data_IF_813270785124
#
_entry.id   IF_813270785124
#
_cell.length_a   1.000
_cell.length_b   1.000
_cell.length_c   1.000
_cell.angle_alpha   90.00
_cell.angle_beta   90.00
_cell.angle_gamma   90.00
#
_symmetry.space_group_name_H-M   'P 1'
#
loop_
_entity.id
_entity.type
_entity.pdbx_description
1 polymer ?
#
# COMPACT_ATOMS: atom_id res chain seq x y z
N UNK A 1 -22.34 6.28 56.40
CA UNK A 1 -21.09 7.32 56.21
C UNK A 1 -21.65 7.94 55.18
N UNK A 2 -22.43 9.66 55.34
CA UNK A 2 -22.80 10.11 54.03
C UNK A 2 -21.74 11.38 53.82
N UNK A 3 -22.29 11.65 52.27
CA UNK A 3 -21.61 12.33 52.13
C UNK A 3 -20.60 12.94 51.14
N UNK A 4 -20.72 13.85 49.77
CA UNK A 4 -21.63 14.41 49.18
C UNK A 4 -20.28 14.64 47.79
N UNK A 5 -21.04 15.20 46.59
CA UNK A 5 -20.76 16.45 45.90
C UNK A 5 -19.39 16.49 44.79
N UNK A 6 -19.26 16.91 43.73
CA UNK A 6 -19.41 17.36 42.75
C UNK A 6 -19.70 18.85 42.32
N UNK A 7 -18.97 19.26 41.56
CA UNK A 7 -18.19 20.77 41.03
C UNK A 7 -17.75 20.46 38.91
N UNK A 8 -18.50 20.53 38.30
CA UNK A 8 -18.57 21.63 37.52
C UNK A 8 -17.04 22.31 36.91
N UNK A 9 -17.70 22.52 35.75
CA UNK A 9 -16.96 23.03 34.59
C UNK A 9 -16.53 24.56 34.84
N UNK A 10 -15.28 25.33 34.04
CA UNK A 10 -15.31 25.99 32.99
C UNK A 10 -13.91 26.55 33.62
N UNK A 11 -12.98 27.25 32.51
CA UNK A 11 -13.35 28.65 31.10
C UNK A 11 -12.46 28.05 30.16
N UNK A 12 -12.31 27.82 29.28
CA UNK A 12 -12.41 29.24 28.13
C UNK A 12 -10.77 30.10 28.01
N UNK A 13 -10.47 30.75 26.94
CA UNK A 13 -10.39 31.70 26.25
C UNK A 13 -9.19 31.31 24.47
N UNK A 14 -9.78 32.04 23.46
CA UNK A 14 -8.83 32.19 22.32
C UNK A 14 -7.93 33.59 22.31
N UNK A 15 -7.01 33.40 21.17
CA UNK A 15 -6.94 34.54 20.53
C UNK A 15 -6.01 34.16 18.98
N UNK A 16 -7.01 34.75 18.28
CA UNK A 16 -6.96 34.55 16.63
C UNK A 16 -5.69 36.35 16.27
N UNK A 17 -4.64 35.77 16.11
CA UNK A 17 -4.45 36.90 14.95
C UNK A 17 -3.65 36.73 13.27
N UNK A 18 -4.49 37.17 12.67
CA UNK A 18 -4.60 37.63 10.96
C UNK A 18 -3.24 38.21 11.22
N UNK A 19 -2.18 38.27 9.78
CA UNK A 19 -1.83 39.66 9.71
C UNK A 19 -1.37 39.51 7.80
N UNK A 20 -2.23 40.07 7.57
CA UNK A 20 -1.72 40.51 6.13
C UNK A 20 -0.21 41.40 6.10
N UNK A 21 0.57 41.54 5.26
CA UNK A 21 0.63 42.66 5.19
C UNK A 21 1.73 42.25 3.28
N UNK A 22 1.32 43.04 2.06
CA UNK A 22 1.68 43.24 0.95
C UNK A 22 2.79 44.44 1.13
N UNK A 23 3.97 44.51 0.59
CA UNK A 23 4.84 45.89 -0.01
C UNK A 23 5.83 45.17 -1.58
N UNK A 24 5.34 46.52 -2.28
CA UNK A 24 5.67 46.73 -3.58
C UNK A 24 7.16 47.24 -3.63
N UNK A 25 8.18 47.03 -4.41
CA UNK A 25 9.08 48.11 -4.58
C UNK A 25 9.53 47.81 -6.50
N UNK A 26 9.29 48.16 -7.05
CA UNK A 26 9.52 48.72 -9.08
C UNK A 26 10.63 48.74 -9.29
N UNK A 27 11.45 48.16 -10.25
CA UNK A 27 12.06 49.31 -11.43
C UNK A 27 12.29 48.19 -12.76
N UNK A 28 11.62 48.15 -14.18
CA UNK A 28 11.76 49.35 -14.10
C UNK A 28 12.73 49.58 -15.59
N UNK A 29 12.28 49.46 -16.59
CA UNK A 29 12.64 50.41 -18.06
C UNK A 29 11.89 49.97 -19.20
N UNK A 30 11.56 50.87 -20.30
CA UNK A 30 10.70 51.35 -21.08
C UNK A 30 11.51 50.90 -22.58
N UNK A 31 10.49 51.10 -23.73
CA UNK A 31 10.07 51.45 -24.77
C UNK A 31 8.53 50.55 -25.63
N UNK A 32 7.74 50.67 -25.81
CA UNK A 32 7.51 51.76 -26.90
C UNK A 32 7.39 51.82 -28.17
N UNK A 33 6.82 51.64 -29.01
CA UNK A 33 5.36 52.15 -29.42
C UNK A 33 5.55 50.72 -30.78
N UNK A 34 3.91 50.85 -31.57
CA UNK A 34 3.00 51.77 -31.25
C UNK A 34 1.40 51.18 -32.54
N UNK A 35 0.40 51.66 -31.91
CA UNK A 35 -0.64 51.65 -32.60
C UNK A 35 -0.73 50.46 -34.32
N UNK A 36 -2.09 50.21 -34.58
CA UNK A 36 -3.41 50.24 -34.37
C UNK A 36 -4.00 49.41 -35.63
N UNK A 37 -5.47 48.60 -35.18
CA UNK A 37 -6.78 48.40 -36.03
C UNK A 37 -6.93 47.51 -36.15
N UNK A 38 -8.40 46.95 -35.77
CA UNK A 38 -9.76 46.81 -36.06
C UNK A 38 -9.74 45.93 -37.05
N UNK A 39 -10.50 44.32 -36.79
CA UNK A 39 -12.07 44.55 -37.08
C UNK A 39 -12.51 43.44 -38.53
N UNK A 40 -13.35 42.65 -37.71
CA UNK A 40 -14.79 41.51 -38.59
C UNK A 40 -14.08 40.10 -38.56
N UNK A 41 -14.74 39.27 -37.76
CA UNK A 41 -15.67 38.20 -38.24
C UNK A 41 -16.00 37.48 -39.28
N UNK A 42 -15.71 36.12 -39.32
CA UNK A 42 -16.81 35.59 -39.94
C UNK A 42 -16.72 34.08 -39.38
N UNK A 43 -18.24 33.54 -38.69
CA UNK A 43 -18.21 32.26 -38.73
C UNK A 43 -17.55 31.03 -40.12
N UNK A 44 -17.06 30.03 -39.73
CA UNK A 44 -17.71 28.58 -40.83
C UNK A 44 -17.09 27.68 -39.56
N UNK A 45 -18.00 26.64 -39.51
CA UNK A 45 -18.27 25.35 -39.20
C UNK A 45 -16.90 24.57 -39.74
N UNK A 46 -16.07 23.78 -39.15
CA UNK A 46 -15.20 22.66 -39.61
C UNK A 46 -14.99 21.81 -37.94
N UNK A 47 -15.78 20.52 -37.69
CA UNK A 47 -15.84 19.59 -36.94
C UNK A 47 -14.30 19.48 -37.24
N UNK A 48 -13.65 19.40 -36.39
CA UNK A 48 -12.43 18.39 -35.87
C UNK A 48 -12.55 17.58 -34.10
N UNK A 49 -11.93 16.51 -34.68
CA UNK A 49 -12.35 15.56 -33.79
C UNK A 49 -11.66 15.82 -32.56
N UNK A 50 -12.19 14.99 -31.29
CA UNK A 50 -11.80 15.06 -30.15
C UNK A 50 -10.61 13.66 -30.12
N UNK A 51 -9.53 14.23 -30.34
CA UNK A 51 -8.51 13.16 -30.12
C UNK A 51 -7.79 13.16 -28.66
N UNK A 52 -8.55 12.71 -27.94
CA UNK A 52 -8.03 12.42 -26.08
C UNK A 52 -6.97 11.45 -26.62
N UNK A 53 -6.04 11.88 -26.51
CA UNK A 53 -4.36 11.72 -26.51
C UNK A 53 -4.56 10.76 -24.71
N UNK A 54 -4.86 9.22 -24.88
CA UNK A 54 -4.94 8.77 -23.66
C UNK A 54 -3.51 8.27 -23.07
N UNK A 55 -3.27 9.30 -22.76
CA UNK A 55 -1.57 9.25 -21.79
C UNK A 55 -1.72 7.97 -21.45
N UNK A 56 -1.43 6.71 -21.72
CA UNK A 56 -0.85 5.72 -20.82
C UNK A 56 -0.14 6.12 -19.57
N UNK A 57 -1.45 5.96 -18.86
CA UNK A 57 -0.20 5.84 -17.66
C UNK A 57 1.49 5.08 -17.49
N UNK A 58 2.57 5.44 -16.93
CA UNK A 58 3.65 4.94 -17.27
C UNK A 58 3.47 3.72 -16.25
N UNK A 59 3.93 2.64 -16.99
CA UNK A 59 3.12 1.04 -16.26
C UNK A 59 4.38 0.81 -15.18
N UNK A 60 3.69 0.92 -14.08
CA UNK A 60 4.61 0.86 -12.69
C UNK A 60 5.11 -0.68 -12.81
N UNK A 61 5.45 -0.92 -14.16
CA UNK A 61 5.74 -2.15 -14.10
C UNK A 61 7.64 -2.89 -14.65
N UNK A 62 8.33 -1.25 -14.20
CA UNK A 62 9.76 -1.52 -14.51
C UNK A 62 10.57 -1.69 -13.87
N UNK A 63 10.40 -1.63 -12.35
CA UNK A 63 11.00 -2.22 -10.90
C UNK A 63 10.73 -3.62 -11.13
N UNK A 64 9.64 -4.58 -10.88
CA UNK A 64 9.48 -5.66 -10.81
C UNK A 64 9.80 -6.54 -12.12
N UNK A 65 10.30 -5.97 -12.92
CA UNK A 65 10.57 -6.72 -14.02
C UNK A 65 12.41 -6.97 -14.24
N UNK A 66 12.84 -6.09 -13.36
CA UNK A 66 14.27 -5.79 -13.27
C UNK A 66 14.57 -6.22 -11.97
N UNK A 67 14.46 -6.86 -11.13
CA UNK A 67 14.35 -7.06 -9.38
C UNK A 67 15.27 -7.35 -9.55
N UNK A 68 16.36 -8.44 -10.55
CA UNK A 68 17.63 -8.75 -10.21
C UNK A 68 18.66 -7.71 -10.13
N UNK A 69 18.76 -6.58 -10.87
CA UNK A 69 19.45 -5.44 -11.21
C UNK A 69 20.11 -5.04 -10.06
N UNK A 70 19.63 -4.79 -8.80
CA UNK A 70 19.95 -4.21 -7.65
C UNK A 70 19.63 -5.53 -6.43
N UNK A 71 20.23 -5.31 -5.54
CA UNK A 71 19.89 -6.15 -4.09
C UNK A 71 18.94 -5.25 -3.26
N UNK A 72 18.89 -3.39 -3.58
CA UNK A 72 18.08 -2.82 -3.25
C UNK A 72 16.40 -2.90 -3.95
N UNK A 73 16.11 -3.34 -4.52
CA UNK A 73 15.06 -3.79 -5.08
C UNK A 73 14.64 -4.89 -4.72
N UNK A 74 15.16 -6.18 -4.38
CA UNK A 74 14.94 -7.44 -4.06
C UNK A 74 14.20 -6.89 -2.54
N UNK A 75 15.09 -6.30 -1.60
CA UNK A 75 15.04 -6.01 -0.19
C UNK A 75 13.44 -4.91 -0.59
N UNK A 76 13.10 -3.95 -1.21
CA UNK A 76 12.03 -3.38 -1.30
C UNK A 76 10.94 -4.09 -2.04
N UNK A 77 10.98 -5.12 -2.41
CA UNK A 77 10.10 -5.88 -3.25
C UNK A 77 9.98 -7.53 -1.80
N UNK A 78 10.78 -7.24 -1.07
CA UNK A 78 10.58 -8.68 -0.05
C UNK A 78 9.47 -7.40 0.72
N UNK A 79 10.13 -6.41 1.79
CA UNK A 79 9.34 -6.00 1.95
C UNK A 79 7.99 -5.64 2.18
N UNK A 80 7.25 -5.16 0.65
CA UNK A 80 6.27 -4.93 -0.05
C UNK A 80 5.36 -6.48 0.18
N UNK A 81 6.11 -7.94 -0.08
CA UNK A 81 5.45 -8.50 -0.15
C UNK A 81 4.95 -9.45 1.19
N UNK A 82 5.99 -9.22 2.49
CA UNK A 82 5.51 -9.50 3.68
C UNK A 82 4.52 -8.71 4.00
N UNK A 83 4.32 -7.40 3.64
CA UNK A 83 2.98 -6.87 4.24
C UNK A 83 1.80 -6.50 3.81
N UNK A 84 1.37 -7.32 2.46
CA UNK A 84 0.22 -7.55 1.90
C UNK A 84 -0.83 -7.94 2.56
N UNK A 85 -0.65 -8.94 3.84
CA UNK A 85 -1.91 -9.17 4.44
C UNK A 85 -2.09 -7.43 5.63
N UNK A 86 -1.35 -6.98 5.88
CA UNK A 86 -1.44 -5.94 6.64
C UNK A 86 -2.21 -4.24 5.66
N UNK A 87 -1.85 -4.85 4.35
CA UNK A 87 -2.37 -3.77 3.58
C UNK A 87 -4.09 -4.12 3.21
N UNK A 88 -4.07 -5.38 3.67
CA UNK A 88 -5.95 -5.85 4.10
C UNK A 88 -6.50 -5.50 4.73
N UNK A 89 -6.05 -5.73 5.84
CA UNK A 89 -5.97 -4.92 7.48
C UNK A 89 -6.53 -3.32 7.42
N UNK A 90 -5.44 -2.42 6.78
CA UNK A 90 -5.28 -1.78 6.83
C UNK A 90 -6.77 -0.66 5.77
N UNK A 91 -6.92 -1.71 4.83
CA UNK A 91 -7.80 -1.42 3.93
C UNK A 91 -9.61 -1.78 4.16
N UNK A 92 -9.39 -2.69 5.48
CA UNK A 92 -10.48 -2.60 6.25
C UNK A 92 -10.84 -1.24 7.45
N UNK A 93 -9.86 -1.07 7.84
CA UNK A 93 -10.27 -0.01 9.13
C UNK A 93 -10.44 0.87 8.22
N UNK A 94 -9.81 1.46 7.43
CA UNK A 94 -10.00 2.66 6.14
C UNK A 94 -11.12 2.87 5.70
N UNK A 95 -11.76 1.05 5.57
CA UNK A 95 -12.97 1.75 5.09
C UNK A 95 -14.45 2.11 5.54
N UNK A 96 -14.46 3.70 5.67
CA UNK A 96 -14.94 4.49 6.80
C UNK A 96 -16.69 4.13 6.29
N UNK A 97 -17.06 3.49 5.02
CA UNK A 97 -18.58 2.98 4.60
C UNK A 97 -18.60 1.47 5.15
N UNK A 98 -17.95 0.99 5.22
CA UNK A 98 -17.67 -0.36 5.56
C UNK A 98 -18.47 -1.06 6.89
N UNK A 99 -19.07 -2.25 6.77
CA UNK A 99 -19.87 -2.62 7.82
C UNK A 99 -19.14 -3.34 9.10
N UNK A 100 -19.32 -3.61 10.66
CA UNK A 100 -18.55 -3.97 11.47
C UNK A 100 -19.66 -5.49 11.92
N UNK A 101 -19.61 -6.66 11.97
CA UNK A 101 -20.21 -7.52 12.56
C UNK A 101 -19.30 -8.29 13.57
N UNK A 102 -20.50 -8.78 14.67
CA UNK A 102 -19.70 -9.59 15.77
C UNK A 102 -20.34 -10.76 16.14
N UNK A 103 -19.59 -11.62 16.20
CA UNK A 103 -19.76 -12.89 16.03
C UNK A 103 -18.81 -13.58 17.37
N UNK A 104 -19.63 -14.49 17.92
CA UNK A 104 -18.29 -15.43 18.46
C UNK A 104 -17.22 -14.45 19.39
N UNK A 105 -18.18 -13.15 19.87
CA UNK A 105 -16.99 -12.56 20.84
C UNK A 105 -15.95 -11.55 19.67
N UNK A 106 -16.14 -12.34 18.43
CA UNK A 106 -14.61 -11.54 17.75
C UNK A 106 -15.50 -10.27 16.60
N UNK A 107 -15.00 -9.34 16.51
CA UNK A 107 -14.94 -8.11 15.56
C UNK A 107 -14.61 -8.71 14.39
N UNK A 108 -15.36 -8.13 13.29
CA UNK A 108 -15.47 -8.51 11.80
C UNK A 108 -15.31 -6.93 11.41
N UNK A 109 -14.55 -6.79 10.05
CA UNK A 109 -14.75 -5.48 8.98
C UNK A 109 -14.67 -5.94 8.22
N UNK A 110 -15.87 -5.00 7.06
CA UNK A 110 -16.44 -5.40 6.11
C UNK A 110 -14.92 -5.04 5.24
N UNK A 111 -14.56 -5.65 4.50
CA UNK A 111 -13.55 -5.52 3.31
C UNK A 111 -14.01 -4.76 2.34
N UNK A 112 -13.53 -3.67 1.68
CA UNK A 112 -13.88 -2.65 0.50
C UNK A 112 -13.61 -3.73 -0.99
N UNK A 113 -14.47 -2.57 -1.92
CA UNK A 113 -14.46 -3.33 -2.96
C UNK A 113 -13.31 -4.17 -4.22
N UNK A 114 -12.31 -3.54 -3.42
CA UNK A 114 -11.26 -3.88 -4.21
C UNK A 114 -10.77 -5.53 -3.39
N UNK A 115 -11.17 -5.72 -2.29
CA UNK A 115 -10.82 -6.75 -1.40
C UNK A 115 -12.13 -7.74 -0.97
N UNK A 116 -13.02 -7.70 -1.61
CA UNK A 116 -14.80 -7.89 -1.15
C UNK A 116 -14.51 -9.49 -1.55
N UNK A 117 -13.81 -10.10 -1.85
CA UNK A 117 -13.94 -11.22 -2.47
C UNK A 117 -12.69 -11.95 -2.20
N UNK A 118 -12.90 -13.50 -1.77
CA UNK A 118 -11.39 -14.04 -1.94
C UNK A 118 -10.84 -14.50 -2.94
N UNK A 119 -11.28 -14.67 -4.27
CA UNK A 119 -10.23 -14.36 -5.41
C UNK A 119 -9.69 -13.19 -5.77
N UNK A 120 -10.27 -11.64 -4.97
CA UNK A 120 -9.32 -10.41 -5.40
C UNK A 120 -8.49 -10.43 -4.26
N UNK A 121 -8.26 -10.82 -2.90
CA UNK A 121 -7.20 -11.06 -2.12
C UNK A 121 -6.27 -11.72 -2.51
N UNK A 122 -6.53 -12.95 -3.18
CA UNK A 122 -5.76 -13.93 -3.88
C UNK A 122 -4.86 -13.00 -4.86
N UNK A 123 -5.81 -12.43 -5.64
CA UNK A 123 -4.81 -11.86 -6.91
C UNK A 123 -3.97 -10.78 -5.94
N UNK A 124 -4.37 -10.30 -5.48
CA UNK A 124 -3.76 -9.34 -4.43
C UNK A 124 -2.21 -9.98 -4.17
N UNK A 125 -2.59 -10.68 -3.42
CA UNK A 125 -1.73 -11.52 -2.63
C UNK A 125 -0.01 -11.91 -3.67
N UNK A 126 -0.59 -12.58 -5.33
CA UNK A 126 0.10 -13.43 -6.50
C UNK A 126 0.40 -12.00 -6.54
N UNK A 127 0.22 -11.14 -6.50
CA UNK A 127 1.47 -9.75 -6.95
C UNK A 127 2.48 -10.02 -6.94
N UNK A 128 3.05 -10.93 -5.89
CA UNK A 128 4.30 -11.02 -4.91
C UNK A 128 4.88 -12.42 -4.48
N UNK A 129 3.29 -13.40 -4.16
CA UNK A 129 3.26 -15.03 -3.74
C UNK A 129 2.91 -15.51 -5.17
N UNK A 130 3.73 -16.94 -5.11
CA UNK A 130 3.10 -18.18 -6.06
C UNK A 130 1.32 -18.41 -5.81
N UNK A 131 0.54 -18.66 -6.23
CA UNK A 131 -0.35 -18.58 -6.42
C UNK A 131 -0.66 -19.49 -4.92
N UNK A 132 0.04 -20.56 -4.66
CA UNK A 132 -0.39 -21.75 -3.64
C UNK A 132 -0.45 -20.36 -2.48
N UNK A 133 0.91 -20.16 -2.52
CA UNK A 133 1.59 -19.32 -1.08
C UNK A 133 -0.12 -17.99 -0.85
N UNK A 134 -0.35 -17.52 -2.14
CA UNK A 134 -1.48 -16.77 -2.06
C UNK A 134 -2.70 -17.54 -1.61
N UNK A 135 -2.51 -18.97 -1.62
CA UNK A 135 -4.35 -19.23 -1.13
C UNK A 135 -3.77 -19.43 0.12
N UNK A 136 -2.11 -19.98 0.21
CA UNK A 136 -2.37 -20.22 1.99
C UNK A 136 -2.33 -18.85 2.70
N UNK A 137 -2.01 -17.96 2.54
CA UNK A 137 -2.02 -16.45 2.85
C UNK A 137 -3.48 -16.37 3.20
N UNK A 138 -4.24 -16.58 2.09
CA UNK A 138 -5.56 -15.85 2.36
C UNK A 138 -6.38 -16.88 3.25
N UNK A 139 -6.30 -18.25 2.97
CA UNK A 139 -6.98 -19.18 4.00
C UNK A 139 -6.21 -19.00 6.08
N UNK A 140 -5.57 -18.73 6.10
CA UNK A 140 -4.98 -17.86 7.17
C UNK A 140 -5.41 -16.45 7.74
N UNK A 141 -6.31 -15.68 6.90
CA UNK A 141 -6.84 -15.00 7.36
C UNK A 141 -7.74 -15.30 7.66
N UNK A 142 -8.28 -14.39 9.12
CA UNK A 142 -9.63 -14.42 9.93
C UNK A 142 -10.71 -14.18 8.76
N UNK A 143 -11.22 -14.22 8.10
CA UNK A 143 -12.18 -14.41 7.06
C UNK A 143 -14.05 -14.64 7.25
N UNK A 144 -14.78 -14.15 7.26
CA UNK A 144 -16.20 -14.39 7.35
C UNK A 144 -16.99 -13.86 6.21
N UNK A 145 -18.13 -14.40 5.22
CA UNK A 145 -18.64 -14.04 4.23
C UNK A 145 -20.32 -14.04 4.96
N UNK A 146 -20.30 -12.73 5.20
CA UNK A 146 -22.02 -12.16 5.49
C UNK A 146 -22.90 -11.85 4.26
N UNK A 147 -23.65 -12.11 4.17
CA UNK A 147 -24.79 -11.78 3.25
C UNK A 147 -24.25 -11.32 1.98
N UNK A 148 -23.14 -11.78 1.23
CA UNK A 148 -22.14 -12.06 0.02
C UNK A 148 -21.39 -11.08 0.24
N UNK A 149 -20.40 -10.23 1.44
CA UNK A 149 -19.60 -9.39 1.30
C UNK A 149 -18.41 -10.29 2.20
N UNK A 150 -17.39 -10.04 1.85
CA UNK A 150 -16.21 -10.67 2.91
C UNK A 150 -15.89 -9.82 3.88
N UNK A 151 -16.19 -10.27 5.48
CA UNK A 151 -15.33 -9.44 6.40
C UNK A 151 -13.98 -10.29 6.59
N UNK A 152 -12.68 -9.35 7.50
CA UNK A 152 -11.84 -9.82 8.21
C UNK A 152 -11.59 -9.74 9.48
N UNK A 153 -11.21 -10.49 10.92
CA UNK A 153 -11.16 -9.59 12.18
C UNK A 153 -9.63 -9.65 11.94
N UNK A 154 -9.49 -8.47 12.57
CA UNK A 154 -8.02 -8.22 12.89
C UNK A 154 -7.04 -8.87 14.17
N UNK A 155 -5.90 -9.20 13.93
CA UNK A 155 -5.29 -10.38 14.62
C UNK A 155 -4.59 -9.25 15.84
N UNK A 156 -4.54 -10.01 17.19
CA UNK A 156 -4.07 -9.69 18.31
C UNK A 156 -2.39 -10.00 18.55
N UNK A 157 -2.08 -10.76 17.60
CA UNK A 157 -0.40 -10.77 18.03
C UNK A 157 -0.13 -10.09 16.40
N UNK A 158 1.22 -9.62 16.79
CA UNK A 158 1.45 -8.73 15.60
C UNK A 158 2.98 -9.52 15.33
N UNK A 159 3.49 -9.49 14.06
CA UNK A 159 4.09 -10.26 12.92
C UNK A 159 5.52 -8.94 12.35
N UNK A 160 5.99 -8.68 12.87
CA UNK A 160 6.89 -7.35 12.58
C UNK A 160 8.12 -7.88 11.28
N UNK A 161 8.50 -7.71 10.48
CA UNK A 161 9.40 -8.17 9.78
C UNK A 161 10.47 -7.22 9.15
N UNK A 162 11.45 -7.24 9.62
CA UNK A 162 12.06 -6.65 9.02
C UNK A 162 13.48 -6.65 8.15
N UNK A 163 13.27 -6.46 6.84
CA UNK A 163 14.27 -6.76 5.63
C UNK A 163 14.99 -4.90 5.35
N UNK A 164 16.74 -5.42 5.43
CA UNK A 164 17.28 -4.34 5.48
C UNK A 164 18.49 -5.11 3.99
N UNK A 165 19.26 -3.52 3.14
CA UNK A 165 20.07 -4.44 2.73
C UNK A 165 21.46 -4.80 3.91
N UNK A 166 21.22 -4.39 4.70
CA UNK A 166 22.31 -4.54 6.04
C UNK A 166 22.30 -6.23 6.43
N UNK A 167 21.27 -6.68 6.57
CA UNK A 167 20.88 -8.39 7.26
C UNK A 167 20.31 -9.22 5.37
N UNK A 168 20.09 -8.49 4.73
CA UNK A 168 19.97 -9.41 3.76
C UNK A 168 21.14 -10.36 2.79
N UNK A 169 21.33 -10.63 2.39
CA UNK A 169 22.16 -11.89 1.43
C UNK A 169 20.96 -12.38 0.20
N UNK A 170 21.87 -11.73 -1.21
CA UNK A 170 21.32 -12.36 -2.38
C UNK A 170 22.35 -13.22 -3.11
N UNK A 171 21.86 -14.83 -3.89
CA UNK A 171 22.52 -15.34 -4.82
C UNK A 171 21.57 -15.37 -5.97
N UNK A 172 22.02 -15.29 -6.77
CA UNK A 172 21.58 -15.81 -8.40
C UNK A 172 21.52 -17.06 -9.18
N UNK A 173 21.26 -17.38 -9.15
CA UNK A 173 21.45 -18.86 -9.80
C UNK A 173 20.65 -18.78 -11.42
N UNK A 174 20.88 -18.95 -12.51
CA UNK A 174 20.01 -18.96 -13.45
C UNK A 174 19.10 -17.85 -13.80
N UNK A 175 17.91 -18.57 -13.92
CA UNK A 175 16.44 -18.14 -13.40
C UNK A 175 15.98 -17.46 -12.33
N UNK A 176 16.77 -17.97 -10.74
CA UNK A 176 16.24 -18.40 -9.67
C UNK A 176 17.26 -17.32 -8.71
N UNK A 177 16.47 -16.54 -7.91
CA UNK A 177 16.91 -15.78 -6.87
C UNK A 177 16.80 -16.28 -5.52
N UNK A 178 18.21 -16.79 -5.09
CA UNK A 178 17.54 -17.21 -3.42
C UNK A 178 18.04 -16.06 -2.79
N UNK A 179 17.34 -15.77 -1.46
CA UNK A 179 17.83 -14.46 -0.57
C UNK A 179 17.35 -15.02 0.63
N UNK A 180 18.23 -14.54 1.78
CA UNK A 180 18.70 -15.15 3.12
C UNK A 180 18.48 -14.04 3.70
N UNK A 181 17.56 -13.23 4.69
CA UNK A 181 17.32 -12.56 5.51
C UNK A 181 17.60 -12.87 7.33
N UNK A 182 18.82 -12.09 7.93
CA UNK A 182 18.77 -12.88 9.02
C UNK A 182 18.23 -11.39 10.19
N UNK A 183 18.05 -11.86 11.44
CA UNK A 183 17.81 -11.10 12.54
C UNK A 183 16.37 -10.49 11.83
N UNK A 184 15.58 -11.16 11.41
CA UNK A 184 14.20 -10.65 10.24
C UNK A 184 12.97 -10.09 11.48
N UNK A 185 13.71 -10.00 13.01
CA UNK A 185 13.00 -9.76 14.12
C UNK A 185 13.98 -9.30 14.97
N UNK A 186 12.61 -8.71 16.03
CA UNK A 186 13.70 -8.96 17.67
C UNK A 186 13.41 -10.24 18.55
N UNK A 187 14.57 -10.30 18.87
CA UNK A 187 14.94 -11.42 19.58
C UNK A 187 13.73 -12.27 20.71
N UNK A 188 12.57 -11.10 21.22
CA UNK A 188 11.57 -10.88 21.81
C UNK A 188 10.64 -11.82 20.59
N UNK A 189 10.40 -11.88 19.96
CA UNK A 189 9.79 -12.14 18.57
C UNK A 189 10.03 -13.75 18.77
N UNK A 190 10.92 -14.36 18.28
CA UNK A 190 11.21 -15.75 18.12
C UNK A 190 13.43 -15.89 18.12
N UNK A 191 13.37 -17.43 18.64
CA UNK A 191 15.12 -17.87 18.89
C UNK A 191 15.58 -17.44 17.31
N UNK A 192 15.24 -18.29 16.55
CA UNK A 192 15.34 -18.24 14.95
C UNK A 192 14.81 -17.60 14.26
N UNK A 193 15.94 -16.47 13.98
CA UNK A 193 15.66 -15.12 12.99
C UNK A 193 15.84 -14.55 11.79
N UNK A 194 16.32 -16.44 10.64
CA UNK A 194 16.38 -16.24 9.28
C UNK A 194 15.42 -16.78 8.55
N UNK A 195 15.01 -15.97 7.92
CA UNK A 195 14.16 -16.39 6.82
C UNK A 195 14.96 -16.79 5.65
N UNK A 196 14.32 -17.03 4.53
CA UNK A 196 15.11 -17.78 3.25
C UNK A 196 13.50 -17.59 2.07
N UNK A 197 14.12 -16.99 0.68
CA UNK A 197 13.17 -16.87 0.17
C UNK A 197 13.72 -17.61 -1.11
N UNK A 198 13.06 -17.98 -1.66
CA UNK A 198 13.02 -18.55 -3.45
C UNK A 198 12.12 -17.70 -4.35
N UNK A 199 12.96 -16.58 -5.13
CA UNK A 199 12.23 -15.82 -5.71
C UNK A 199 12.23 -16.73 -7.79
N UNK A 200 10.95 -16.57 -8.06
CA UNK A 200 11.62 -17.07 -9.75
C UNK A 200 10.43 -16.62 -10.27
N UNK A 201 11.02 -16.29 -12.00
CA UNK A 201 10.20 -15.45 -13.08
C UNK A 201 9.23 -16.22 -13.41
N UNK A 202 8.06 -16.14 -13.42
CA UNK A 202 6.66 -16.53 -14.11
C UNK A 202 6.66 -16.40 -15.14
N UNK A 203 6.35 -17.84 -15.88
CA UNK A 203 6.62 -17.95 -17.40
C UNK A 203 5.89 -17.17 -18.13
N UNK A 204 4.56 -16.64 -17.82
CA UNK A 204 3.21 -16.24 -18.70
C UNK A 204 3.75 -14.88 -18.42
N UNK A 205 3.71 -13.95 -17.43
CA UNK A 205 3.71 -12.85 -16.50
C UNK A 205 5.30 -12.51 -16.87
N UNK A 206 6.44 -12.99 -17.07
CA UNK A 206 7.76 -12.66 -16.64
C UNK A 206 8.34 -11.90 -15.84
N UNK A 207 7.32 -12.05 -14.69
CA UNK A 207 7.37 -11.18 -13.18
C UNK A 207 7.84 -11.77 -12.34
N UNK A 208 8.41 -11.80 -11.44
CA UNK A 208 9.12 -12.19 -9.93
C UNK A 208 8.00 -12.62 -9.27
N UNK A 209 7.97 -13.74 -8.52
CA UNK A 209 7.02 -14.02 -7.28
C UNK A 209 7.88 -15.12 -6.49
N UNK A 210 7.97 -14.80 -5.05
CA UNK A 210 8.11 -15.80 -4.33
C UNK A 210 7.44 -17.18 -4.05
N UNK A 211 8.31 -17.99 -4.34
CA UNK A 211 7.99 -19.51 -4.37
C UNK A 211 7.92 -20.52 -3.24
N UNK A 212 8.94 -19.93 -2.63
CA UNK A 212 9.21 -20.25 -1.06
C UNK A 212 9.68 -19.62 -0.22
N UNK A 213 9.02 -19.66 0.96
CA UNK A 213 9.22 -18.96 2.29
C UNK A 213 9.92 -20.14 3.29
N UNK A 214 11.16 -20.19 3.65
CA UNK A 214 11.73 -20.68 4.78
C UNK A 214 12.12 -20.33 5.90
N UNK A 215 11.75 -21.13 6.80
CA UNK A 215 12.58 -20.56 8.23
C UNK A 215 11.24 -20.19 9.21
N UNK A 216 11.49 -20.59 10.61
CA UNK A 216 10.39 -20.64 11.73
C UNK A 216 9.49 -19.45 11.84
N UNK A 217 9.95 -18.55 11.73
CA UNK A 217 8.90 -17.42 11.92
C UNK A 217 8.06 -16.93 10.97
N UNK A 218 7.07 -16.40 11.50
CA UNK A 218 5.71 -16.51 10.97
C UNK A 218 5.44 -17.78 10.09
N UNK A 219 5.80 -18.79 10.12
CA UNK A 219 5.92 -19.76 9.08
C UNK A 219 3.65 -20.34 9.20
N UNK A 220 2.92 -19.89 10.20
CA UNK A 220 1.92 -19.86 10.03
C UNK A 220 1.13 -18.89 9.19
N UNK A 221 1.23 -18.42 8.72
CA UNK A 221 0.87 -17.51 7.52
C UNK A 221 0.81 -18.11 6.08
N UNK A 222 1.80 -19.13 6.21
CA UNK A 222 2.43 -19.50 4.75
C UNK A 222 1.97 -21.33 4.76
N UNK A 223 1.65 -21.94 5.89
CA UNK A 223 1.45 -23.50 5.73
C UNK A 223 -0.15 -23.19 6.11
#
# INVERSE_FOLDING_TARGET
MKMKHGWIYLLLLSILVTGCNASNTSQGKKNEKTATSQSKKNEKTAKTQSKATKQKRPARSVAIQKLDDSKMNIVIFLNRAEHVVEDVYYAAIDHTKGKTAHEDGITYLELPKRFDSKDKVIAYFSKFWSRSLSEALYDNLSTKQIKNKLYVAIPNVDYPVLISVRNTAVEKLNSEIRVSVQNVTDPAFSSDRTLRYQLMRDDKTKRYEIKSRMGTYGNDQFQ
#
